data_IF_956815629232
#
_entry.id   IF_956815629232
#
_cell.length_a   1.000
_cell.length_b   1.000
_cell.length_c   1.000
_cell.angle_alpha   90.00
_cell.angle_beta   90.00
_cell.angle_gamma   90.00
#
_symmetry.space_group_name_H-M   'P 1'
#
loop_
_entity.id
_entity.type
_entity.pdbx_description
1 polymer ?
#
# COMPACT_ATOMS: atom_id res chain seq x y z
N UNK A 1 -19.46 48.10 24.89
CA UNK A 1 -19.66 47.17 25.65
C UNK A 1 -20.57 46.32 25.09
N UNK A 2 -21.89 46.20 24.98
CA UNK A 2 -22.75 45.27 24.13
C UNK A 2 -22.43 44.86 23.19
N UNK A 3 -21.89 45.94 22.18
CA UNK A 3 -21.63 45.71 20.66
C UNK A 3 -20.38 45.09 20.27
N UNK A 4 -19.65 45.37 21.64
CA UNK A 4 -18.08 44.44 21.51
C UNK A 4 -18.45 43.14 21.53
N UNK A 5 -19.29 42.58 22.51
CA UNK A 5 -19.28 41.34 22.85
C UNK A 5 -20.24 40.36 21.66
N UNK A 6 -21.40 41.05 21.23
CA UNK A 6 -21.48 40.25 20.15
C UNK A 6 -20.61 40.17 18.73
N UNK A 7 -19.92 41.39 18.28
CA UNK A 7 -18.60 41.22 17.62
C UNK A 7 -17.27 39.99 18.03
N UNK A 8 -17.13 40.31 19.48
CA UNK A 8 -16.62 38.96 19.57
C UNK A 8 -16.74 37.80 19.66
N UNK A 9 -18.34 37.25 19.86
CA UNK A 9 -19.23 36.24 19.63
C UNK A 9 -19.15 35.65 17.96
N UNK A 10 -19.36 36.40 17.45
CA UNK A 10 -19.58 36.31 15.93
C UNK A 10 -17.93 35.67 15.08
N UNK A 11 -16.95 36.81 15.56
CA UNK A 11 -15.81 36.18 15.18
C UNK A 11 -15.32 35.10 15.74
N UNK A 12 -15.76 34.80 16.92
CA UNK A 12 -15.49 33.24 17.41
C UNK A 12 -16.29 32.21 17.05
N UNK A 13 -17.56 32.29 16.54
CA UNK A 13 -18.13 31.53 15.78
C UNK A 13 -18.03 31.07 14.29
N UNK A 14 -17.32 32.37 13.83
CA UNK A 14 -16.88 32.02 12.32
C UNK A 14 -15.46 31.35 12.24
N UNK A 15 -15.23 31.31 13.21
CA UNK A 15 -13.27 30.79 13.56
C UNK A 15 -13.63 29.53 13.74
N UNK A 16 -15.05 28.70 14.75
CA UNK A 16 -15.04 27.85 14.74
C UNK A 16 -15.75 26.68 13.41
N UNK A 17 -16.55 27.90 13.02
CA UNK A 17 -17.07 26.97 11.61
C UNK A 17 -16.03 26.67 10.50
N UNK A 18 -15.32 27.72 10.07
CA UNK A 18 -14.08 28.24 9.83
C UNK A 18 -13.32 26.38 9.73
N UNK A 19 -12.53 26.22 10.82
CA UNK A 19 -11.90 25.38 11.60
C UNK A 19 -12.87 23.73 11.30
N UNK A 20 -14.62 24.29 11.39
CA UNK A 20 -14.92 22.81 11.68
C UNK A 20 -14.88 22.54 10.20
N UNK A 21 -15.10 23.72 9.16
CA UNK A 21 -15.09 22.99 7.60
C UNK A 21 -13.20 22.53 6.89
N UNK A 22 -12.68 23.45 7.26
CA UNK A 22 -11.19 23.01 6.69
C UNK A 22 -10.94 21.61 7.40
N UNK A 23 -11.57 21.56 8.95
CA UNK A 23 -11.12 19.69 9.62
C UNK A 23 -12.13 19.21 8.44
N UNK A 24 -13.14 19.21 8.35
CA UNK A 24 -14.23 18.27 7.10
C UNK A 24 -13.55 18.26 6.00
N UNK A 25 -13.04 19.20 5.42
CA UNK A 25 -12.43 19.02 3.94
C UNK A 25 -10.79 17.88 4.24
N UNK A 26 -10.43 17.95 5.10
CA UNK A 26 -9.16 16.99 5.09
C UNK A 26 -9.66 15.66 5.69
N UNK A 27 -10.88 15.70 6.41
CA UNK A 27 -11.01 13.86 6.57
C UNK A 27 -11.73 13.57 5.24
N UNK A 28 -12.76 13.69 4.35
CA UNK A 28 -12.91 12.77 3.40
C UNK A 28 -11.56 12.69 2.07
N UNK A 29 -10.87 12.82 2.96
CA UNK A 29 -9.50 12.85 2.19
C UNK A 29 -8.46 11.83 2.23
N UNK A 30 -8.41 11.23 3.80
CA UNK A 30 -7.28 10.27 4.22
C UNK A 30 -7.10 9.12 3.44
N UNK A 31 -8.46 8.18 2.88
CA UNK A 31 -7.83 7.31 2.61
C UNK A 31 -7.27 6.82 0.65
N UNK A 32 -7.83 8.33 -0.25
CA UNK A 32 -7.69 8.09 -1.59
C UNK A 32 -6.46 8.21 -2.09
N UNK A 33 -5.27 9.23 -1.19
CA UNK A 33 -3.96 9.04 -1.21
C UNK A 33 -3.23 7.48 -1.88
N UNK A 34 -3.62 7.01 -0.42
CA UNK A 34 -2.79 5.13 0.02
C UNK A 34 -3.66 4.71 -1.22
N UNK A 35 -5.16 4.69 -1.95
CA UNK A 35 -5.75 3.99 -3.06
C UNK A 35 -4.88 4.47 -4.34
N UNK A 36 -4.17 5.88 -4.62
CA UNK A 36 -3.19 6.39 -5.50
C UNK A 36 -2.36 5.77 -5.76
N UNK A 37 -1.81 6.10 -4.54
CA UNK A 37 -0.12 5.02 -4.09
C UNK A 37 -0.43 3.69 -4.61
N UNK A 38 -1.19 2.85 -4.05
CA UNK A 38 -1.67 1.37 -4.18
C UNK A 38 -1.64 1.31 -5.85
N UNK A 39 -2.35 2.01 -6.65
CA UNK A 39 -2.57 2.00 -7.78
C UNK A 39 -1.54 2.05 -8.71
N UNK A 40 -0.29 3.32 -8.64
CA UNK A 40 0.61 3.41 -8.98
C UNK A 40 1.35 2.10 -8.72
N UNK A 41 1.41 1.71 -7.46
CA UNK A 41 2.69 0.58 -7.51
C UNK A 41 2.18 -0.91 -8.02
N UNK A 42 1.06 -0.69 -8.15
CA UNK A 42 0.40 -2.09 -9.44
C UNK A 42 0.71 -1.90 -10.89
N UNK A 43 1.00 -0.28 -11.10
CA UNK A 43 0.76 -0.21 -12.60
C UNK A 43 2.10 -0.40 -13.14
N UNK A 44 3.21 0.18 -11.82
CA UNK A 44 4.69 0.16 -12.28
C UNK A 44 4.89 -1.74 -12.65
N UNK A 45 4.51 -2.06 -11.64
CA UNK A 45 4.73 -3.66 -11.68
C UNK A 45 4.28 -4.89 -13.07
N UNK A 46 3.05 -4.35 -13.06
CA UNK A 46 2.44 -4.70 -14.75
C UNK A 46 2.72 -4.22 -15.35
N UNK A 47 3.43 -2.81 -15.31
CA UNK A 47 4.24 -2.26 -16.72
C UNK A 47 5.34 -2.79 -17.13
N UNK A 48 5.75 -3.29 -16.28
CA UNK A 48 7.46 -3.61 -16.12
C UNK A 48 7.41 -5.22 -16.58
N UNK A 49 6.15 -5.86 -16.28
CA UNK A 49 6.14 -6.52 -16.48
C UNK A 49 5.61 -7.09 -18.53
N UNK A 50 5.15 -5.96 -18.83
CA UNK A 50 5.18 -6.06 -19.89
C UNK A 50 5.95 -5.51 -20.62
N UNK A 51 6.54 -4.83 -20.14
CA UNK A 51 8.16 -4.82 -21.15
C UNK A 51 9.32 -5.79 -20.81
N UNK A 52 9.00 -6.24 -20.39
CA UNK A 52 10.09 -7.92 -20.10
C UNK A 52 9.35 -8.78 -20.76
N UNK A 53 8.45 -8.67 -20.97
CA UNK A 53 7.58 -9.80 -21.64
C UNK A 53 7.92 -9.34 -23.46
N UNK A 54 7.64 -8.53 -23.27
CA UNK A 54 7.64 -8.05 -25.08
C UNK A 54 8.93 -7.41 -25.64
N UNK A 55 10.34 -7.73 -24.93
CA UNK A 55 11.41 -7.31 -25.29
C UNK A 55 12.15 -8.46 -25.27
N UNK A 56 11.78 -9.30 -24.03
CA UNK A 56 12.35 -10.64 -24.35
C UNK A 56 11.47 -12.14 -25.49
N UNK A 57 10.14 -11.75 -25.79
CA UNK A 57 9.20 -12.45 -26.43
C UNK A 57 9.53 -13.61 -27.17
N UNK A 58 11.05 -13.84 -28.04
CA UNK A 58 11.85 -14.92 -28.76
C UNK A 58 12.77 -15.32 -28.24
N UNK A 59 13.23 -14.86 -27.29
CA UNK A 59 14.26 -15.77 -26.31
C UNK A 59 13.58 -16.25 -24.61
N UNK A 60 12.62 -16.00 -24.38
CA UNK A 60 11.92 -16.63 -23.40
C UNK A 60 11.64 -18.01 -23.12
N UNK A 61 12.43 -18.58 -22.05
CA UNK A 61 12.27 -19.99 -22.08
C UNK A 61 11.31 -20.30 -20.74
N UNK A 62 11.19 -21.80 -20.19
CA UNK A 62 10.59 -22.06 -19.00
C UNK A 62 11.34 -22.74 -18.60
N UNK A 63 12.42 -22.74 -17.27
CA UNK A 63 13.03 -23.91 -16.45
C UNK A 63 12.59 -24.24 -15.46
N UNK A 64 12.48 -24.51 -14.70
CA UNK A 64 12.73 -24.62 -12.81
C UNK A 64 13.70 -25.72 -12.34
N UNK A 65 14.75 -25.82 -13.23
CA UNK A 65 15.67 -26.87 -12.84
C UNK A 65 16.56 -26.15 -12.41
N UNK A 66 17.35 -25.89 -10.54
CA UNK A 66 18.31 -25.08 -10.54
C UNK A 66 19.87 -25.45 -10.87
N UNK A 67 19.88 -26.54 -11.56
CA UNK A 67 21.20 -27.23 -11.74
C UNK A 67 21.54 -26.49 -13.07
N UNK A 68 20.58 -26.37 -14.28
CA UNK A 68 20.69 -25.66 -15.51
C UNK A 68 19.92 -23.87 -15.51
N UNK A 69 20.09 -23.30 -14.47
CA UNK A 69 19.64 -22.11 -14.18
C UNK A 69 20.35 -21.36 -13.36
N UNK A 70 21.49 -21.92 -12.58
CA UNK A 70 22.15 -21.12 -11.64
C UNK A 70 22.85 -19.99 -12.14
N UNK A 71 23.20 -18.87 -11.60
CA UNK A 71 22.82 -18.92 -10.55
C UNK A 71 21.92 -17.96 -10.25
N UNK A 72 20.72 -17.66 -11.23
CA UNK A 72 19.21 -16.78 -10.85
C UNK A 72 18.83 -17.47 -9.81
N UNK A 73 18.40 -19.10 -9.93
CA UNK A 73 17.72 -20.42 -9.95
C UNK A 73 18.29 -20.84 -8.39
N UNK A 74 17.83 -20.71 -7.53
CA UNK A 74 16.85 -20.50 -6.29
C UNK A 74 16.61 -18.69 -6.01
N UNK A 75 17.48 -18.12 -6.20
CA UNK A 75 18.03 -16.57 -5.39
C UNK A 75 16.57 -16.49 -6.02
N UNK A 76 16.33 -15.33 -7.01
CA UNK A 76 15.31 -14.67 -7.26
C UNK A 76 13.35 -15.15 -6.59
N UNK A 77 13.18 -16.26 -6.80
CA UNK A 77 12.08 -16.71 -6.37
C UNK A 77 11.90 -16.91 -4.36
N UNK A 78 13.07 -16.78 -3.99
CA UNK A 78 13.48 -17.11 -2.81
C UNK A 78 13.24 -15.78 -2.10
N UNK A 79 13.77 -14.82 -2.76
CA UNK A 79 13.96 -13.59 -2.23
C UNK A 79 12.31 -13.00 -2.75
N UNK A 80 11.53 -13.45 -3.43
CA UNK A 80 10.16 -13.15 -3.95
C UNK A 80 9.26 -13.38 -2.98
N UNK A 81 9.18 -14.56 -2.19
CA UNK A 81 9.10 -15.34 -1.39
C UNK A 81 9.24 -15.25 0.26
N UNK A 82 10.45 -14.42 0.34
CA UNK A 82 10.72 -14.18 1.83
C UNK A 82 10.15 -12.22 1.38
N UNK A 83 9.62 -11.79 0.53
CA UNK A 83 9.56 -10.23 0.42
C UNK A 83 7.86 -11.06 0.57
N UNK A 84 7.44 -11.31 -0.06
CA UNK A 84 5.95 -11.41 0.37
C UNK A 84 5.42 -12.19 2.19
N UNK A 85 6.41 -12.92 2.44
CA UNK A 85 6.39 -13.32 3.72
C UNK A 85 6.41 -11.85 4.91
N UNK A 86 7.84 -11.21 4.63
CA UNK A 86 7.90 -10.37 5.89
C UNK A 86 7.25 -8.74 5.31
N UNK A 87 6.42 -8.87 4.30
CA UNK A 87 5.24 -7.99 3.97
C UNK A 87 4.23 -8.16 4.60
N UNK A 88 3.86 -9.69 4.84
CA UNK A 88 2.25 -9.83 5.65
C UNK A 88 2.80 -9.56 6.82
N UNK A 89 3.99 -10.39 7.74
CA UNK A 89 4.57 -9.95 8.95
C UNK A 89 4.48 -8.76 9.42
N UNK A 90 5.23 -7.79 8.38
CA UNK A 90 5.39 -6.11 8.90
C UNK A 90 3.62 -5.57 8.88
N UNK A 91 3.01 -5.84 8.00
CA UNK A 91 1.92 -5.24 8.35
C UNK A 91 1.10 -5.55 9.34
N UNK A 92 0.97 -7.19 9.81
CA UNK A 92 0.47 -7.39 11.01
C UNK A 92 1.08 -6.44 12.39
N UNK A 93 2.53 -6.89 12.43
CA UNK A 93 3.00 -6.27 13.32
C UNK A 93 2.99 -4.55 13.63
N UNK A 94 2.58 -4.01 12.51
CA UNK A 94 2.57 -2.85 12.83
C UNK A 94 1.35 -2.34 13.42
N UNK A 95 0.29 -2.72 12.81
CA UNK A 95 -1.55 -2.86 12.89
C UNK A 95 -1.55 -3.50 14.68
N UNK A 96 -0.83 -4.43 14.79
CA UNK A 96 -1.13 -4.64 16.46
C UNK A 96 -0.39 -3.67 17.40
N UNK A 97 0.83 -2.89 17.05
CA UNK A 97 0.95 -1.90 17.66
C UNK A 97 0.41 -0.77 18.10
N UNK A 98 -0.36 -0.75 16.87
CA UNK A 98 -0.98 0.49 17.11
C UNK A 98 -1.84 0.47 18.00
N UNK A 99 -1.93 1.59 19.35
CA UNK A 99 -2.75 2.04 20.71
C UNK A 99 -3.83 2.35 20.77
N UNK A 100 -4.74 1.43 21.23
CA UNK A 100 -6.31 1.45 21.14
C UNK A 100 -6.74 3.10 21.81
N UNK A 101 -5.88 3.78 22.87
CA UNK A 101 -6.30 4.53 22.91
C UNK A 101 -5.90 6.22 22.17
N UNK A 102 -5.25 5.76 21.35
CA UNK A 102 -4.94 6.67 20.07
C UNK A 102 -6.31 7.39 19.77
N UNK A 103 -5.37 8.53 19.38
CA UNK A 103 -6.77 9.56 18.93
C UNK A 103 -7.10 9.06 17.01
N UNK A 104 -8.05 8.70 16.49
CA UNK A 104 -8.47 8.11 15.02
C UNK A 104 -7.50 8.85 14.16
N UNK A 105 -7.11 9.62 14.12
CA UNK A 105 -5.90 10.42 13.31
C UNK A 105 -4.64 9.96 13.04
N UNK A 106 -4.01 9.22 14.33
CA UNK A 106 -2.85 8.68 14.68
C UNK A 106 -3.04 7.34 13.97
N UNK A 107 -4.45 6.70 14.50
CA UNK A 107 -3.98 5.37 14.22
C UNK A 107 -4.60 5.09 12.74
N UNK A 108 -5.10 6.03 11.75
CA UNK A 108 -5.45 6.15 10.21
C UNK A 108 -3.62 6.54 9.52
N UNK A 109 -2.96 7.38 10.38
CA UNK A 109 -1.45 7.63 9.63
C UNK A 109 -0.24 6.23 10.26
N UNK A 110 -0.57 5.79 10.84
CA UNK A 110 0.13 4.43 11.38
C UNK A 110 -0.20 3.01 10.57
N UNK A 111 -1.55 2.89 10.31
CA UNK A 111 -2.31 2.39 9.37
C UNK A 111 -1.50 2.46 7.91
N UNK A 112 -1.52 3.97 7.40
CA UNK A 112 -1.28 4.05 5.99
C UNK A 112 0.48 3.99 5.95
N UNK A 113 1.08 3.95 7.16
CA UNK A 113 2.35 3.51 7.09
C UNK A 113 2.99 2.22 6.78
N UNK A 114 2.07 1.28 7.88
CA UNK A 114 1.74 0.19 7.43
C UNK A 114 1.33 -0.61 6.47
N UNK A 115 0.59 0.03 5.80
CA UNK A 115 0.35 -0.58 4.69
C UNK A 115 1.00 -0.31 3.19
N UNK A 116 1.82 0.87 3.69
CA UNK A 116 2.92 1.31 2.01
C UNK A 116 3.57 0.51 2.84
N UNK A 117 4.41 0.34 3.54
CA UNK A 117 5.47 -0.66 4.02
C UNK A 117 5.24 -1.85 3.24
N UNK A 118 3.73 -2.68 3.59
CA UNK A 118 3.93 -3.56 3.28
C UNK A 118 3.51 -3.98 1.79
N UNK A 119 2.74 -2.65 1.11
CA UNK A 119 3.05 -2.48 -0.47
C UNK A 119 4.22 -2.93 -1.17
N UNK A 120 4.84 -2.22 -0.94
CA UNK A 120 6.77 -1.76 -1.14
C UNK A 120 6.95 -3.27 -1.02
N UNK A 121 7.13 -3.93 -0.19
CA UNK A 121 8.06 -5.11 -0.31
C UNK A 121 7.20 -5.65 -1.05
N UNK A 122 6.21 -6.47 -1.08
CA UNK A 122 4.95 -6.46 -2.53
C UNK A 122 5.79 -6.74 -3.59
N UNK A 123 5.58 -5.02 -4.21
CA UNK A 123 6.00 -4.43 -5.43
C UNK A 123 7.94 -4.80 -5.80
N UNK A 124 8.77 -4.92 -4.33
CA UNK A 124 9.96 -5.10 -4.63
C UNK A 124 10.28 -6.87 -4.80
N UNK A 125 9.55 -7.70 -4.43
CA UNK A 125 9.39 -8.87 -4.72
C UNK A 125 9.40 -9.32 -6.03
N UNK A 126 8.10 -8.54 -6.04
CA UNK A 126 7.58 -8.36 -7.81
C UNK A 126 8.36 -8.02 -8.71
N UNK A 127 8.98 -6.79 -8.72
CA UNK A 127 10.03 -5.96 -9.57
C UNK A 127 11.36 -6.57 -9.22
N UNK A 128 11.81 -7.24 -8.60
CA UNK A 128 13.26 -8.70 -8.44
C UNK A 128 12.91 -9.46 -9.35
N UNK A 129 11.74 -10.19 -9.29
CA UNK A 129 11.56 -11.09 -9.71
C UNK A 129 11.58 -11.33 -11.47
N UNK A 130 10.99 -10.06 -11.57
CA UNK A 130 10.70 -9.48 -13.05
C UNK A 130 11.89 -9.09 -13.48
N UNK A 131 12.69 -8.60 -12.54
CA UNK A 131 14.61 -8.28 -13.41
C UNK A 131 15.08 -9.77 -13.13
N UNK A 132 15.02 -10.67 -12.87
CA UNK A 132 15.43 -12.06 -12.92
C UNK A 132 14.93 -12.70 -14.31
N UNK A 133 13.66 -12.48 -14.58
CA UNK A 133 13.48 -12.64 -15.82
C UNK A 133 13.85 -12.03 -17.14
N UNK A 134 14.13 -10.68 -16.79
CA UNK A 134 14.69 -10.30 -17.90
C UNK A 134 16.06 -10.18 -18.26
N UNK A 135 16.81 -10.67 -17.49
CA UNK A 135 18.34 -10.58 -17.12
C UNK A 135 18.71 -12.07 -17.84
N UNK A 136 17.54 -13.31 -17.05
CA UNK A 136 17.92 -15.03 -17.43
C UNK A 136 17.29 -15.38 -18.69
N UNK A 137 15.96 -14.47 -19.56
CA UNK A 137 15.26 -14.97 -20.30
C UNK A 137 14.63 -15.91 -19.64
N UNK A 138 14.74 -16.69 -18.24
CA UNK A 138 13.51 -17.86 -17.63
C UNK A 138 12.07 -17.33 -17.50
N UNK A 139 11.38 -17.62 -17.72
CA UNK A 139 9.82 -17.46 -17.76
C UNK A 139 9.58 -17.81 -16.38
N UNK A 140 10.23 -18.73 -16.01
CA UNK A 140 9.62 -19.10 -14.04
C UNK A 140 9.30 -18.33 -13.30
N UNK A 141 10.37 -17.31 -13.29
CA UNK A 141 10.65 -16.18 -12.24
C UNK A 141 9.19 -15.08 -12.53
N UNK A 142 8.37 -15.77 -13.21
CA UNK A 142 7.59 -14.41 -13.88
C UNK A 142 6.61 -15.11 -12.98
N UNK A 143 6.49 -16.56 -12.32
CA UNK A 143 5.28 -17.30 -11.78
C UNK A 143 5.25 -16.39 -10.11
N UNK A 144 6.52 -15.88 -9.80
CA UNK A 144 6.85 -15.61 -8.31
C UNK A 144 6.52 -13.68 -8.12
N UNK A 145 6.97 -12.91 -9.46
CA UNK A 145 6.27 -11.94 -9.48
C UNK A 145 4.77 -11.66 -9.51
N UNK A 146 4.20 -12.93 -10.26
CA UNK A 146 3.02 -12.65 -10.27
C UNK A 146 2.11 -12.48 -8.87
N UNK A 147 2.86 -13.80 -8.35
CA UNK A 147 2.29 -14.20 -6.71
C UNK A 147 2.16 -12.77 -6.14
N UNK A 148 3.49 -11.89 -6.16
CA UNK A 148 3.60 -10.83 -5.30
C UNK A 148 2.66 -9.86 -5.96
N UNK A 149 2.63 -9.55 -7.04
CA UNK A 149 1.28 -8.91 -7.91
C UNK A 149 0.01 -9.12 -7.54
N UNK A 150 -0.51 -10.24 -7.51
CA UNK A 150 -1.73 -10.53 -6.94
C UNK A 150 -2.09 -10.61 -5.31
N UNK A 151 -1.11 -10.68 -4.86
CA UNK A 151 -0.88 -10.17 -3.34
C UNK A 151 -1.31 -9.11 -3.11
N UNK A 152 -0.62 -8.09 -3.86
CA UNK A 152 -0.34 -6.47 -3.73
C UNK A 152 -1.85 -6.07 -4.28
N UNK A 153 -2.70 -6.33 -5.13
CA UNK A 153 -3.85 -5.78 -6.13
C UNK A 153 -4.62 -6.31 -5.00
N UNK A 154 -4.83 -7.73 -3.92
CA UNK A 154 -5.72 -8.03 -3.13
C UNK A 154 -5.86 -7.53 -2.00
N UNK A 155 -4.58 -6.63 -1.62
CA UNK A 155 -4.80 -5.96 -0.32
C UNK A 155 -4.75 -4.46 -0.74
N UNK A 156 -5.22 -4.16 -1.68
CA UNK A 156 -6.23 -2.78 -1.90
C UNK A 156 -6.80 -2.05 -0.59
N UNK A 157 -6.60 -1.01 0.02
CA UNK A 157 -6.73 -0.05 0.65
C UNK A 157 -8.50 0.39 0.50
N UNK A 158 -9.37 -0.47 1.39
CA UNK A 158 -10.85 0.28 1.38
C UNK A 158 -11.41 0.36 2.84
N UNK A 159 -12.68 1.56 2.40
CA UNK A 159 -12.92 1.62 3.79
C UNK A 159 -13.82 0.86 4.87
N UNK A 160 -14.18 -0.46 4.28
CA UNK A 160 -14.21 -1.60 5.18
C UNK A 160 -13.44 -2.04 5.62
N UNK A 161 -12.03 -2.56 5.08
CA UNK A 161 -10.91 -3.11 5.86
C UNK A 161 -10.07 -2.07 6.33
N UNK A 162 -10.06 -0.52 6.19
CA UNK A 162 -9.40 0.00 7.63
C UNK A 162 -10.24 0.22 8.96
N UNK A 163 -11.67 0.27 8.52
CA UNK A 163 -12.97 0.19 9.83
C UNK A 163 -12.62 -0.80 10.48
N UNK A 164 -12.26 -2.21 9.78
CA UNK A 164 -12.32 -3.33 10.37
C UNK A 164 -10.86 -3.59 10.99
N UNK A 165 -10.03 -3.03 10.36
CA UNK A 165 -8.64 -3.32 11.11
C UNK A 165 -8.53 -2.36 12.59
N UNK A 166 -8.70 -1.10 12.46
CA UNK A 166 -8.71 0.02 13.22
C UNK A 166 -9.50 -0.09 14.72
N UNK A 167 -10.71 -0.87 14.27
CA UNK A 167 -12.10 -0.91 14.79
C UNK A 167 -12.76 0.13 15.34
N UNK A 168 -13.02 0.99 13.95
CA UNK A 168 -13.55 2.54 14.44
C UNK A 168 -15.12 2.22 14.63
N UNK A 169 -15.14 3.36 15.22
CA UNK A 169 -16.94 3.82 16.07
C UNK A 169 -17.30 4.72 15.19
N UNK A 170 -18.99 4.57 15.41
CA UNK A 170 -19.42 5.85 14.88
C UNK A 170 -19.10 7.16 16.15
N UNK A 171 -19.05 8.39 15.62
CA UNK A 171 -19.38 9.27 14.34
C UNK A 171 -17.86 8.79 13.64
N UNK A 172 -17.06 8.73 13.58
CA UNK A 172 -15.44 8.70 12.99
C UNK A 172 -15.48 7.94 12.01
N UNK A 173 -16.51 7.18 11.66
CA UNK A 173 -16.26 6.64 10.33
C UNK A 173 -17.12 7.47 8.85
N UNK A 174 -17.63 8.54 9.43
CA UNK A 174 -18.49 9.55 8.69
C UNK A 174 -17.26 10.18 7.95
N UNK A 175 -16.29 10.34 8.58
CA UNK A 175 -14.84 11.08 8.21
C UNK A 175 -13.84 10.52 7.09
N UNK A 176 -14.55 9.25 6.83
CA UNK A 176 -13.56 8.42 6.15
C UNK A 176 -14.19 8.28 5.05
#
# INVERSE_FOLDING_TARGET
>A
MLSELENELFFRSLNLYFSYIVKNSLMNSKLKPLQIIHLVLCFFVFLFAIITILINRNQLYFDANPANTAPFNPIFPIVGLISLSVSIIAFKNLITKIDQAATVDSKINQYQTAFILSSALLEGGALFNLVGTFVSQNAFFLIFAAVNLIFLIRNRPTKDKLISTLQLQYPDTETL
#
